data_IF_191906642802
#
_entry.id   IF_191906642802
#
_cell.length_a   1.000
_cell.length_b   1.000
_cell.length_c   1.000
_cell.angle_alpha   90.00
_cell.angle_beta   90.00
_cell.angle_gamma   90.00
#
_symmetry.space_group_name_H-M   'P 1'
#
loop_
_entity.id
_entity.type
_entity.pdbx_description
1 polymer ?
#
# COMPACT_ATOMS: atom_id res chain seq x y z
N UNK A 1 -16.55 -37.79 13.82
CA UNK A 1 -15.58 -37.28 15.21
C UNK A 1 -14.07 -37.76 14.02
N UNK A 2 -13.77 -36.49 14.00
CA UNK A 2 -12.75 -36.65 13.13
C UNK A 2 -12.09 -35.14 13.45
N UNK A 3 -10.84 -34.80 14.15
CA UNK A 3 -9.93 -33.62 14.53
C UNK A 3 -9.50 -32.91 13.55
N UNK A 4 -9.93 -31.69 14.05
CA UNK A 4 -9.32 -30.65 13.42
C UNK A 4 -8.22 -30.00 14.21
N UNK A 5 -6.78 -30.32 13.22
CA UNK A 5 -5.50 -30.40 13.88
C UNK A 5 -5.48 -28.86 13.55
N UNK A 6 -5.24 -27.66 14.39
CA UNK A 6 -5.14 -26.29 14.33
C UNK A 6 -3.37 -26.27 13.94
N UNK A 7 -3.23 -26.51 13.14
CA UNK A 7 -1.63 -25.86 12.95
C UNK A 7 -1.35 -24.69 13.37
N UNK A 8 -1.17 -24.31 14.61
CA UNK A 8 -0.33 -22.52 14.64
C UNK A 8 0.36 -22.42 13.81
N UNK A 9 0.52 -21.97 12.74
CA UNK A 9 1.40 -21.09 12.25
C UNK A 9 2.25 -20.59 13.39
N UNK A 10 3.53 -20.80 14.01
CA UNK A 10 4.32 -19.93 14.55
C UNK A 10 5.08 -18.71 13.57
N UNK A 11 4.35 -17.98 13.48
CA UNK A 11 4.70 -16.54 12.59
C UNK A 11 6.03 -16.31 13.23
N UNK A 12 6.93 -16.48 12.91
CA UNK A 12 7.93 -15.70 13.67
C UNK A 12 7.87 -14.43 13.67
N UNK A 13 8.27 -13.85 14.93
CA UNK A 13 7.97 -12.44 15.29
C UNK A 13 9.14 -11.75 14.12
N UNK A 14 8.98 -10.47 14.16
CA UNK A 14 10.23 -9.71 13.30
C UNK A 14 11.27 -9.61 14.93
N UNK A 15 12.35 -9.97 14.43
CA UNK A 15 13.41 -9.14 15.84
C UNK A 15 13.54 -7.90 15.48
N UNK A 16 13.05 -7.28 16.95
CA UNK A 16 12.88 -6.38 16.57
C UNK A 16 14.51 -5.23 16.56
N UNK A 17 14.06 -4.07 15.86
CA UNK A 17 15.82 -4.07 15.34
C UNK A 17 16.54 -4.10 16.36
N UNK A 18 17.79 -4.19 16.42
CA UNK A 18 18.83 -4.40 17.51
C UNK A 18 18.79 -3.23 18.11
N UNK A 19 18.41 -2.47 19.46
CA UNK A 19 18.62 -1.10 19.84
C UNK A 19 20.17 -1.06 19.46
N UNK A 20 20.66 0.13 19.34
CA UNK A 20 22.07 0.30 19.06
C UNK A 20 23.32 0.15 20.35
N UNK A 21 22.53 0.65 21.55
CA UNK A 21 23.08 0.01 22.57
C UNK A 21 22.91 -0.92 23.19
N UNK A 22 22.56 -1.72 22.54
CA UNK A 22 22.70 -3.32 22.64
C UNK A 22 23.89 -4.16 21.45
N UNK A 23 25.08 -3.52 22.00
CA UNK A 23 26.57 -4.23 21.69
C UNK A 23 26.92 -5.93 22.22
N UNK A 24 28.36 -5.49 21.61
CA UNK A 24 29.27 -6.96 22.02
C UNK A 24 29.61 -6.19 23.39
N UNK A 25 29.90 -5.32 24.12
CA UNK A 25 30.07 -5.00 25.48
C UNK A 25 28.69 -5.00 26.01
N UNK A 26 27.98 -4.86 25.88
CA UNK A 26 27.21 -5.04 26.51
C UNK A 26 26.18 -6.59 26.95
N UNK A 27 26.89 -7.19 25.71
CA UNK A 27 26.43 -8.58 25.89
C UNK A 27 27.18 -9.19 26.60
N UNK A 28 28.69 -8.87 26.84
CA UNK A 28 29.37 -9.32 27.33
C UNK A 28 28.93 -9.48 28.54
N UNK A 29 29.15 -8.38 29.32
CA UNK A 29 28.70 -7.76 30.65
C UNK A 29 27.21 -8.48 31.04
N UNK A 30 26.16 -8.70 29.90
CA UNK A 30 24.74 -9.66 30.95
C UNK A 30 25.37 -10.94 30.78
N UNK A 31 26.36 -11.20 29.89
CA UNK A 31 26.37 -12.96 30.00
C UNK A 31 26.89 -13.16 31.42
N UNK A 32 28.22 -12.18 32.19
CA UNK A 32 28.50 -12.15 33.42
C UNK A 32 27.58 -12.18 34.83
N UNK A 33 26.11 -11.36 34.21
CA UNK A 33 25.53 -11.06 34.98
C UNK A 33 24.55 -12.29 35.04
N UNK A 34 24.41 -12.90 34.02
CA UNK A 34 23.88 -14.91 34.30
C UNK A 34 24.56 -15.47 34.36
N UNK A 35 25.52 -15.59 34.65
CA UNK A 35 26.56 -16.19 35.33
C UNK A 35 26.27 -16.22 36.80
N UNK A 36 26.54 -15.33 37.25
CA UNK A 36 26.23 -14.88 38.52
C UNK A 36 25.10 -14.97 39.18
N UNK A 37 23.85 -14.53 38.58
CA UNK A 37 22.80 -15.33 38.71
C UNK A 37 22.51 -16.54 38.60
N UNK A 38 22.65 -17.56 37.87
CA UNK A 38 22.52 -18.82 38.16
C UNK A 38 23.61 -19.51 39.35
N UNK A 39 24.88 -18.43 39.83
CA UNK A 39 25.35 -19.20 41.25
C UNK A 39 24.35 -18.91 42.02
N UNK A 40 23.95 -18.11 42.28
CA UNK A 40 22.87 -17.27 43.43
C UNK A 40 21.87 -18.65 43.39
N UNK A 41 21.14 -18.69 42.05
CA UNK A 41 20.29 -19.84 42.43
C UNK A 41 20.35 -21.23 43.01
N UNK A 42 21.65 -21.26 42.83
CA UNK A 42 22.35 -22.56 43.06
C UNK A 42 22.48 -23.28 44.70
N UNK A 43 23.41 -21.71 45.11
CA UNK A 43 23.80 -22.11 46.29
C UNK A 43 22.55 -20.97 47.57
N UNK A 44 22.28 -20.13 46.99
CA UNK A 44 21.63 -19.38 47.66
C UNK A 44 22.15 -18.46 48.81
N UNK A 45 23.64 -18.80 48.50
CA UNK A 45 24.17 -17.64 49.51
C UNK A 45 24.45 -16.09 49.61
N UNK A 46 24.59 -15.65 50.72
CA UNK A 46 24.47 -13.87 50.66
C UNK A 46 25.35 -13.51 49.62
N UNK A 47 26.68 -13.79 50.06
CA UNK A 47 27.67 -13.42 49.24
C UNK A 47 27.67 -13.58 47.38
N UNK A 48 26.73 -14.57 46.92
CA UNK A 48 26.68 -14.85 46.02
C UNK A 48 25.25 -13.88 45.19
N UNK A 49 24.27 -13.88 46.17
CA UNK A 49 23.53 -12.51 45.77
C UNK A 49 24.14 -10.98 45.54
N UNK A 50 25.24 -11.03 46.31
CA UNK A 50 26.04 -9.53 46.35
C UNK A 50 26.55 -9.49 45.15
N UNK A 51 27.36 -10.76 44.41
CA UNK A 51 28.14 -10.87 43.26
C UNK A 51 26.91 -10.17 42.32
N UNK A 52 26.05 -10.89 42.37
CA UNK A 52 24.82 -10.78 41.49
C UNK A 52 24.44 -9.30 41.31
N UNK A 53 24.67 -8.64 42.65
CA UNK A 53 23.56 -7.06 42.44
C UNK A 53 24.88 -6.19 42.17
N UNK A 54 26.09 -6.64 42.50
CA UNK A 54 27.24 -6.01 41.63
C UNK A 54 27.39 -6.22 40.22
N UNK A 55 27.17 -7.42 39.50
CA UNK A 55 26.92 -7.37 38.38
C UNK A 55 26.09 -6.49 37.30
N UNK A 56 24.55 -7.01 38.06
CA UNK A 56 23.93 -5.94 37.46
C UNK A 56 23.77 -4.74 37.02
N UNK A 57 24.22 -4.28 38.60
CA UNK A 57 24.70 -2.49 38.81
C UNK A 57 25.53 -2.31 37.41
N UNK A 58 26.84 -2.98 37.49
CA UNK A 58 27.44 -2.82 36.13
C UNK A 58 26.85 -3.23 35.00
N UNK A 59 26.35 -3.85 34.52
CA UNK A 59 25.69 -4.28 33.30
C UNK A 59 24.55 -3.09 33.15
N UNK A 60 23.92 -2.44 33.78
CA UNK A 60 23.09 -1.15 33.95
C UNK A 60 24.05 -0.14 33.56
N UNK A 61 25.17 0.24 34.34
CA UNK A 61 25.69 1.37 34.04
C UNK A 61 26.19 1.17 32.44
N UNK A 62 26.94 0.37 32.19
CA UNK A 62 27.45 -0.61 30.87
C UNK A 62 26.29 0.24 29.90
N UNK A 63 25.34 -0.28 30.07
CA UNK A 63 23.72 0.07 28.64
C UNK A 63 23.22 1.51 28.86
N UNK A 64 23.68 2.07 30.12
CA UNK A 64 23.33 3.44 29.95
C UNK A 64 24.65 4.38 29.47
N UNK A 65 25.96 4.11 29.70
CA UNK A 65 27.33 4.50 29.05
C UNK A 65 27.12 4.54 27.24
N UNK A 66 26.93 3.15 27.19
CA UNK A 66 26.29 2.54 25.64
C UNK A 66 25.41 3.07 25.15
N UNK A 67 23.86 3.82 25.79
CA UNK A 67 23.31 4.84 25.26
C UNK A 67 23.42 6.04 25.30
N UNK A 68 24.19 6.79 25.84
CA UNK A 68 24.91 8.15 25.86
C UNK A 68 25.12 7.85 24.96
N UNK A 69 26.44 7.47 24.92
CA UNK A 69 27.86 7.40 23.88
C UNK A 69 26.99 7.24 22.16
N UNK A 70 26.05 6.41 22.38
CA UNK A 70 25.42 6.16 20.30
C UNK A 70 24.59 7.70 20.39
N UNK A 71 24.15 8.32 21.50
CA UNK A 71 23.23 9.41 21.39
C UNK A 71 23.98 10.59 20.97
N UNK A 72 25.16 10.43 21.75
CA UNK A 72 26.37 11.98 21.68
C UNK A 72 26.97 11.71 20.43
N UNK A 73 27.00 10.77 19.90
CA UNK A 73 27.57 10.19 18.43
C UNK A 73 26.81 10.58 17.36
N UNK A 74 25.50 10.04 17.31
CA UNK A 74 24.57 10.67 16.45
C UNK A 74 24.69 12.54 16.39
N UNK A 75 24.33 13.39 17.74
CA UNK A 75 24.47 14.41 17.80
C UNK A 75 25.82 15.11 17.13
N UNK A 76 26.59 14.64 17.36
CA UNK A 76 27.66 15.10 16.50
C UNK A 76 28.10 14.63 15.41
N UNK A 77 28.02 13.70 14.67
CA UNK A 77 27.72 13.23 13.46
C UNK A 77 27.26 14.34 12.47
N UNK A 78 26.05 14.53 13.14
CA UNK A 78 24.70 14.97 12.52
C UNK A 78 24.75 16.62 13.18
N UNK A 79 25.32 17.29 13.30
CA UNK A 79 25.34 18.47 14.25
C UNK A 79 24.97 19.60 12.80
N UNK A 80 24.94 19.52 11.75
CA UNK A 80 24.95 20.23 10.47
C UNK A 80 23.57 19.70 10.02
N UNK A 81 22.97 18.72 10.72
CA UNK A 81 21.14 18.17 9.75
C UNK A 81 20.48 18.84 10.95
N UNK A 82 19.63 19.41 10.44
CA UNK A 82 18.72 20.22 11.50
C UNK A 82 17.73 18.60 11.93
N UNK A 83 17.32 17.78 10.58
CA UNK A 83 16.38 17.11 10.54
C UNK A 83 16.29 15.73 11.10
N UNK A 84 17.95 15.47 11.23
CA UNK A 84 18.34 14.54 11.94
C UNK A 84 18.21 14.54 13.55
N UNK A 85 18.62 15.51 13.68
CA UNK A 85 18.57 15.97 15.43
C UNK A 85 17.26 16.21 15.16
N UNK A 86 15.97 16.69 15.06
CA UNK A 86 14.39 16.92 14.83
C UNK A 86 13.85 15.50 15.19
N UNK A 87 14.09 14.67 14.21
CA UNK A 87 13.43 13.23 14.50
C UNK A 87 14.35 12.34 15.57
N UNK A 88 15.43 12.64 16.13
CA UNK A 88 15.76 11.98 16.79
C UNK A 88 15.68 12.14 18.45
N UNK A 89 14.89 13.84 18.87
CA UNK A 89 14.50 14.19 19.77
C UNK A 89 13.05 13.57 19.75
N UNK A 90 12.25 14.06 18.95
CA UNK A 90 11.02 13.81 18.67
C UNK A 90 10.59 11.93 18.88
N UNK A 91 11.73 11.29 18.58
CA UNK A 91 11.26 9.99 19.23
C UNK A 91 11.33 9.28 20.70
N UNK A 92 12.16 10.70 21.58
CA UNK A 92 12.01 11.00 23.21
C UNK A 92 11.34 11.16 23.57
N UNK A 93 10.17 12.34 23.05
CA UNK A 93 9.56 13.04 23.47
C UNK A 93 8.52 12.35 23.15
N UNK A 94 8.17 12.36 22.14
CA UNK A 94 7.24 11.34 21.55
C UNK A 94 7.24 9.77 21.16
N UNK A 95 7.39 9.14 22.41
CA UNK A 95 7.30 7.68 22.33
C UNK A 95 5.92 7.41 21.72
N UNK A 96 5.63 6.33 20.34
CA UNK A 96 4.13 6.22 20.09
C UNK A 96 3.52 5.87 21.15
N UNK A 97 2.32 6.75 21.93
CA UNK A 97 1.45 5.66 22.75
C UNK A 97 0.97 5.05 21.72
N UNK A 98 0.89 3.77 22.29
CA UNK A 98 0.40 2.56 21.42
C UNK A 98 -1.00 2.56 22.01
N UNK A 99 -1.74 3.56 21.41
CA UNK A 99 -3.18 3.27 21.96
C UNK A 99 -3.54 2.41 20.69
N UNK A 100 -2.77 1.56 19.88
CA UNK A 100 -3.40 0.36 18.65
C UNK A 100 -4.86 0.32 19.10
N UNK A 101 -5.35 0.26 18.30
CA UNK A 101 -6.81 -0.44 18.37
C UNK A 101 -6.87 -1.72 18.15
N UNK A 102 -6.87 -2.90 19.03
CA UNK A 102 -6.79 -4.18 19.41
C UNK A 102 -7.60 -4.70 18.14
N UNK A 103 -6.91 -5.62 17.65
CA UNK A 103 -7.52 -6.21 16.26
C UNK A 103 -8.45 -7.31 16.64
N UNK A 104 -9.56 -6.90 16.27
CA UNK A 104 -11.03 -7.76 16.73
C UNK A 104 -11.83 -7.77 15.23
N UNK A 105 -12.76 -8.76 15.17
CA UNK A 105 -13.55 -8.67 14.53
C UNK A 105 -14.60 -7.89 14.29
N UNK A 106 -15.45 -7.30 15.54
CA UNK A 106 -15.75 -5.96 15.51
C UNK A 106 -14.93 -4.84 15.00
N UNK A 107 -13.71 -4.55 15.01
CA UNK A 107 -13.09 -3.07 14.66
C UNK A 107 -13.35 -3.64 12.90
N UNK A 108 -12.90 -4.98 12.67
CA UNK A 108 -12.69 -4.90 11.06
C UNK A 108 -14.52 -4.81 10.46
N UNK A 109 -15.22 -4.89 11.30
CA UNK A 109 -16.90 -4.85 10.89
C UNK A 109 -17.01 -3.43 10.99
N UNK A 110 -16.94 -2.60 11.95
CA UNK A 110 -16.76 -0.69 12.30
C UNK A 110 -16.06 0.21 10.99
N UNK A 111 -14.36 -0.75 10.45
CA UNK A 111 -14.23 -0.08 9.42
C UNK A 111 -15.20 -0.37 8.09
N UNK A 112 -15.04 -1.67 8.02
CA UNK A 112 -15.99 -1.91 6.37
C UNK A 112 -17.74 -1.19 6.73
N UNK A 113 -18.00 -1.32 7.68
CA UNK A 113 -19.27 -0.09 7.60
C UNK A 113 -19.20 1.45 7.32
N UNK A 114 -18.01 1.93 7.92
CA UNK A 114 -17.89 3.27 7.97
C UNK A 114 -17.30 3.59 6.47
N UNK A 115 -16.43 2.88 5.83
CA UNK A 115 -16.33 2.93 4.39
C UNK A 115 -17.25 2.84 3.61
N UNK A 116 -18.10 1.71 3.68
CA UNK A 116 -19.52 1.95 2.88
C UNK A 116 -20.25 2.99 3.16
N UNK A 117 -20.59 3.34 4.08
CA UNK A 117 -21.62 4.43 4.51
C UNK A 117 -20.95 5.98 4.21
N UNK A 118 -19.86 5.61 4.23
CA UNK A 118 -19.12 7.17 4.00
C UNK A 118 -19.23 7.13 2.14
N UNK A 119 -18.69 6.24 1.12
CA UNK A 119 -19.36 6.44 -0.34
C UNK A 119 -21.15 6.38 -0.16
N UNK A 120 -21.98 5.88 0.06
CA UNK A 120 -22.83 6.12 0.00
C UNK A 120 -23.89 7.21 0.33
N UNK A 121 -23.33 7.89 1.52
CA UNK A 121 -23.41 9.47 1.78
C UNK A 121 -23.15 10.20 0.89
N UNK A 122 -21.51 10.30 0.40
CA UNK A 122 -20.79 11.05 -0.92
C UNK A 122 -21.97 10.89 -1.91
N UNK A 123 -22.22 10.05 -2.38
CA UNK A 123 -23.03 9.62 -3.84
C UNK A 123 -24.53 10.11 -3.38
N UNK A 124 -25.15 9.77 -2.71
CA UNK A 124 -26.47 10.25 -2.15
C UNK A 124 -26.32 12.28 -2.40
N UNK A 125 -25.09 12.70 -1.73
CA UNK A 125 -25.19 14.55 -2.23
C UNK A 125 -25.04 14.33 -3.30
N UNK A 126 -24.30 14.18 -4.06
CA UNK A 126 -23.91 14.16 -5.77
C UNK A 126 -25.04 14.18 -6.07
N UNK A 127 -25.66 15.61 -6.80
CA UNK A 127 -26.70 16.09 -7.81
C UNK A 127 -26.37 15.59 -9.14
N UNK A 128 -27.36 14.71 -9.96
CA UNK A 128 -27.59 13.49 -11.30
C UNK A 128 -27.71 15.31 -12.07
N UNK A 129 -26.78 15.42 -12.72
CA UNK A 129 -27.29 16.85 -13.89
C UNK A 129 -28.15 16.30 -14.66
N UNK A 130 -29.24 17.26 -15.10
CA UNK A 130 -30.20 16.87 -15.99
C UNK A 130 -29.85 16.53 -17.39
N UNK A 131 -28.61 17.08 -17.91
CA UNK A 131 -28.12 16.91 -19.22
C UNK A 131 -26.58 16.46 -19.05
N UNK A 132 -25.98 15.69 -20.18
CA UNK A 132 -24.51 15.68 -19.56
C UNK A 132 -24.17 16.59 -20.23
N UNK A 133 -23.02 17.28 -19.99
CA UNK A 133 -22.54 18.23 -20.39
C UNK A 133 -21.42 18.14 -21.61
N UNK A 134 -21.29 16.81 -21.70
CA UNK A 134 -20.08 15.84 -22.35
C UNK A 134 -20.39 16.12 -24.00
N UNK A 135 -19.88 17.43 -24.90
CA UNK A 135 -20.40 17.03 -26.46
C UNK A 135 -20.28 15.69 -26.63
N UNK A 136 -20.83 14.69 -27.23
CA UNK A 136 -19.96 13.49 -27.74
C UNK A 136 -19.83 13.46 -28.95
N UNK A 137 -18.17 13.66 -29.10
CA UNK A 137 -17.48 13.40 -30.37
C UNK A 137 -16.99 12.01 -30.77
N UNK A 138 -17.63 10.95 -30.98
CA UNK A 138 -17.18 9.70 -31.29
C UNK A 138 -15.52 9.29 -32.01
N UNK A 139 -15.38 8.37 -31.07
CA UNK A 139 -13.77 8.42 -31.52
C UNK A 139 -13.92 8.06 -32.56
N UNK A 140 -13.19 8.16 -33.74
CA UNK A 140 -13.20 7.40 -34.95
C UNK A 140 -12.22 6.37 -34.79
N UNK A 141 -12.00 5.89 -34.27
CA UNK A 141 -10.88 5.12 -33.91
C UNK A 141 -11.39 4.00 -32.29
N UNK A 142 -11.12 2.54 -32.94
CA UNK A 142 -12.06 1.43 -32.07
C UNK A 142 -11.04 0.53 -31.56
N UNK A 143 -10.60 0.01 -29.89
CA UNK A 143 -10.40 -1.05 -29.19
C UNK A 143 -11.65 -2.18 -28.89
N UNK A 144 -11.72 -3.48 -30.18
CA UNK A 144 -12.45 -3.91 -29.78
C UNK A 144 -12.11 -5.49 -28.94
N UNK A 145 -10.96 -5.77 -28.99
CA UNK A 145 -10.77 -6.55 -28.01
C UNK A 145 -9.04 -6.71 -27.29
N UNK A 146 -8.88 -7.35 -26.45
CA UNK A 146 -7.78 -7.67 -25.93
C UNK A 146 -7.08 -8.63 -27.26
N UNK A 147 -5.77 -8.53 -27.19
CA UNK A 147 -4.95 -9.59 -27.40
C UNK A 147 -4.45 -10.84 -27.06
N UNK A 148 -4.52 -12.29 -26.88
CA UNK A 148 -3.55 -13.25 -26.67
C UNK A 148 -2.37 -12.80 -26.19
N UNK A 149 -1.57 -13.29 -24.97
CA UNK A 149 -0.64 -13.00 -24.39
C UNK A 149 0.50 -14.07 -25.23
N UNK A 150 1.63 -14.08 -25.53
CA UNK A 150 2.77 -15.41 -25.36
C UNK A 150 3.07 -15.64 -24.00
N UNK A 151 3.49 -17.09 -23.92
CA UNK A 151 4.31 -17.84 -22.65
C UNK A 151 5.12 -16.44 -21.81
N UNK A 152 6.51 -16.06 -23.46
CA UNK A 152 7.36 -15.51 -22.53
C UNK A 152 6.88 -14.12 -22.17
N UNK A 153 5.86 -13.14 -22.99
CA UNK A 153 5.59 -11.92 -21.89
C UNK A 153 4.95 -12.17 -21.06
N UNK A 154 3.98 -13.25 -20.71
CA UNK A 154 3.42 -13.05 -19.09
C UNK A 154 4.71 -13.77 -18.14
N UNK A 155 5.70 -14.71 -18.60
CA UNK A 155 6.77 -14.93 -17.60
C UNK A 155 7.57 -13.63 -17.15
N UNK A 156 8.03 -12.50 -18.29
CA UNK A 156 8.70 -11.25 -18.24
C UNK A 156 7.42 -10.68 -17.17
N UNK A 157 6.14 -10.36 -17.22
CA UNK A 157 5.24 -9.72 -16.44
C UNK A 157 4.84 -9.73 -15.03
N UNK A 158 5.39 -11.61 -14.82
CA UNK A 158 5.49 -12.11 -13.41
C UNK A 158 6.74 -11.65 -12.80
N UNK A 159 7.97 -11.65 -13.54
CA UNK A 159 9.16 -11.21 -13.07
C UNK A 159 9.22 -10.08 -12.50
N UNK A 160 8.93 -9.00 -13.78
CA UNK A 160 8.95 -7.43 -13.07
C UNK A 160 7.71 -6.49 -12.42
N UNK A 161 6.61 -7.96 -11.96
CA UNK A 161 5.63 -7.05 -10.66
C UNK A 161 6.29 -7.07 -9.33
N UNK A 162 6.25 -6.45 -9.08
CA UNK A 162 6.66 -6.28 -7.41
C UNK A 162 5.58 -7.36 -5.82
N UNK A 163 6.41 -8.61 -5.85
CA UNK A 163 5.96 -9.50 -5.21
C UNK A 163 5.05 -8.84 -4.11
N UNK A 164 3.61 -8.50 -4.23
CA UNK A 164 2.92 -8.21 -3.20
C UNK A 164 1.62 -8.38 -3.87
N UNK A 165 0.83 -9.55 -3.31
CA UNK A 165 -0.08 -10.31 -3.05
C UNK A 165 -1.32 -9.80 -2.25
N UNK A 166 -2.95 -10.74 -2.01
CA UNK A 166 -3.53 -10.47 -1.21
C UNK A 166 -2.92 -11.60 0.12
N UNK A 167 -3.32 -10.84 1.70
CA UNK A 167 -3.42 -12.10 2.41
C UNK A 167 -4.17 -13.58 1.96
N UNK A 168 -5.07 -13.60 1.36
CA UNK A 168 -5.51 -14.32 1.06
C UNK A 168 -5.21 -15.74 -0.24
N UNK A 169 -3.65 -14.89 -0.60
CA UNK A 169 -3.25 -16.23 -1.58
C UNK A 169 -2.79 -17.27 -0.88
N UNK A 170 -3.16 -18.18 -1.76
CA UNK A 170 -2.38 -19.05 -1.45
C UNK A 170 -0.81 -19.47 -0.98
N UNK A 171 -0.50 -18.73 -2.02
CA UNK A 171 0.91 -18.68 -1.28
C UNK A 171 1.44 -17.24 -1.17
N UNK A 172 2.86 -17.15 -0.27
CA UNK A 172 3.78 -15.82 -0.04
C UNK A 172 4.01 -15.41 -1.55
N UNK A 173 3.80 -14.16 -2.59
CA UNK A 173 4.07 -13.79 -3.52
C UNK A 173 5.36 -14.02 -3.82
N UNK A 174 6.15 -13.98 -2.99
CA UNK A 174 7.89 -14.31 -3.69
C UNK A 174 7.62 -15.94 -3.54
N UNK A 175 7.60 -16.77 -3.44
CA UNK A 175 7.21 -17.93 -3.21
C UNK A 175 6.81 -18.47 -4.50
N UNK A 176 5.43 -17.75 -4.74
CA UNK A 176 4.87 -17.71 -6.58
C UNK A 176 5.47 -17.45 -7.27
N UNK A 177 6.27 -16.74 -7.14
CA UNK A 177 7.04 -16.14 -8.23
C UNK A 177 8.26 -17.47 -8.64
N UNK A 178 9.26 -17.61 -7.26
CA UNK A 178 9.97 -19.23 -8.15
C UNK A 178 8.96 -20.36 -8.41
N UNK A 179 7.68 -20.80 -7.30
CA UNK A 179 6.98 -21.76 -8.60
C UNK A 179 6.26 -21.36 -9.54
N UNK A 180 6.26 -20.62 -10.11
CA UNK A 180 5.53 -19.85 -11.03
C UNK A 180 5.44 -21.17 -12.24
N UNK A 181 7.29 -21.17 -12.80
CA UNK A 181 7.45 -22.02 -14.04
C UNK A 181 6.67 -23.67 -13.68
N UNK A 182 6.07 -24.18 -12.75
CA UNK A 182 5.69 -25.03 -12.70
C UNK A 182 4.22 -25.33 -12.81
N UNK A 183 3.30 -23.98 -13.80
CA UNK A 183 1.55 -23.43 -13.59
C UNK A 183 1.61 -22.64 -14.52
N UNK A 184 2.75 -22.00 -14.75
CA UNK A 184 2.75 -20.82 -16.02
C UNK A 184 1.73 -21.20 -17.38
N UNK A 185 2.01 -22.56 -17.37
CA UNK A 185 0.88 -22.51 -19.00
C UNK A 185 -0.70 -22.42 -18.75
N UNK A 186 -0.84 -22.94 -17.55
CA UNK A 186 -2.37 -22.91 -16.71
C UNK A 186 -2.93 -21.57 -16.08
N UNK A 187 -1.74 -20.53 -16.30
CA UNK A 187 -2.16 -19.56 -16.03
C UNK A 187 -2.21 -18.99 -16.91
N UNK A 188 -1.23 -18.72 -18.15
CA UNK A 188 -1.71 -18.57 -19.58
C UNK A 188 -2.68 -18.71 -20.15
N UNK A 189 -3.36 -19.81 -20.44
CA UNK A 189 -4.34 -20.64 -20.78
C UNK A 189 -5.71 -19.88 -20.02
N UNK A 190 -5.67 -19.64 -18.33
CA UNK A 190 -7.02 -18.91 -18.30
C UNK A 190 -6.69 -17.33 -18.35
N UNK A 191 -5.39 -16.84 -18.30
CA UNK A 191 -5.60 -15.46 -18.94
C UNK A 191 -6.28 -15.13 -20.21
N UNK A 192 -5.63 -15.75 -21.22
CA UNK A 192 -6.06 -15.73 -22.85
C UNK A 192 -7.68 -16.30 -22.34
N UNK A 193 -8.12 -17.36 -22.01
CA UNK A 193 -9.69 -17.11 -21.91
C UNK A 193 -10.49 -16.17 -21.82
N UNK A 194 -9.63 -15.42 -20.61
CA UNK A 194 -10.42 -14.10 -19.90
C UNK A 194 -9.98 -13.36 -20.71
N UNK A 195 -9.24 -12.87 -21.39
CA UNK A 195 -9.12 -11.66 -22.92
C UNK A 195 -9.99 -12.14 -23.57
N UNK A 196 -10.17 -13.09 -24.09
CA UNK A 196 -10.60 -13.64 -25.83
C UNK A 196 -12.75 -13.37 -25.29
N UNK A 197 -12.84 -13.82 -23.80
CA UNK A 197 -14.17 -13.90 -23.28
C UNK A 197 -14.65 -12.52 -23.51
N UNK A 198 -14.28 -11.51 -22.42
CA UNK A 198 -14.44 -10.22 -22.29
C UNK A 198 -14.75 -10.72 -20.43
N UNK A 199 -14.57 -12.06 -19.77
CA UNK A 199 -14.69 -12.00 -18.50
C UNK A 199 -13.54 -12.03 -17.01
N UNK A 200 -13.89 -11.31 -16.63
CA UNK A 200 -12.62 -11.74 -15.80
C UNK A 200 -12.85 -12.79 -14.37
N UNK A 201 -11.92 -13.22 -13.67
CA UNK A 201 -12.25 -14.35 -13.23
C UNK A 201 -12.70 -13.98 -11.72
N UNK A 202 -13.96 -14.70 -11.29
CA UNK A 202 -14.98 -14.25 -9.62
C UNK A 202 -13.35 -14.25 -8.88
N UNK A 203 -12.49 -15.23 -8.51
CA UNK A 203 -11.95 -14.76 -7.67
C UNK A 203 -10.68 -13.93 -7.63
N UNK A 204 -10.47 -13.18 -8.67
CA UNK A 204 -9.61 -12.28 -8.66
C UNK A 204 -10.98 -10.60 -8.51
N UNK A 205 -12.00 -10.68 -8.44
CA UNK A 205 -12.49 -9.64 -8.01
C UNK A 205 -12.57 -9.37 -6.75
N UNK A 206 -12.19 -10.07 -5.78
CA UNK A 206 -12.26 -9.59 -4.09
C UNK A 206 -11.19 -9.40 -3.82
N UNK A 207 -11.29 -8.23 -3.18
CA UNK A 207 -9.80 -7.38 -2.91
C UNK A 207 -10.09 -7.64 -0.92
N UNK A 208 -8.84 -7.47 -0.22
CA UNK A 208 -8.17 -7.72 1.26
C UNK A 208 -8.44 -6.45 1.52
N UNK A 209 -9.23 -5.51 2.16
CA UNK A 209 -9.03 -3.96 2.37
C UNK A 209 -7.97 -3.59 3.69
N UNK A 210 -7.07 -3.25 3.69
CA UNK A 210 -6.35 -2.89 4.87
C UNK A 210 -6.27 -1.34 4.83
N UNK A 211 -6.88 -1.08 6.20
CA UNK A 211 -7.01 0.73 6.86
C UNK A 211 -5.41 0.53 7.20
N UNK A 212 -5.15 1.53 6.40
CA UNK A 212 -4.01 2.50 6.58
C UNK A 212 -4.07 4.31 6.93
N UNK A 213 -3.69 4.21 7.86
CA UNK A 213 -3.25 5.49 8.84
C UNK A 213 -2.87 6.82 7.89
N UNK A 214 -3.85 7.78 7.66
CA UNK A 214 -3.54 8.62 6.55
C UNK A 214 -2.23 9.61 7.04
N UNK A 215 -1.87 9.86 7.94
CA UNK A 215 -0.66 10.55 8.52
C UNK A 215 -0.43 9.75 9.59
N UNK A 216 1.19 9.80 9.96
CA UNK A 216 1.45 9.38 11.31
C UNK A 216 1.67 10.51 12.60
N UNK A 217 0.72 10.23 13.45
CA UNK A 217 0.48 11.14 14.31
C UNK A 217 -1.18 11.51 14.69
N UNK A 218 -1.66 10.79 13.84
CA UNK A 218 -3.46 11.24 13.65
C UNK A 218 -4.10 10.20 14.42
N UNK A 219 -4.96 10.95 15.89
CA UNK A 219 -5.68 9.60 16.58
C UNK A 219 -6.26 8.29 15.59
N UNK A 220 -5.78 7.24 16.25
CA UNK A 220 -5.98 5.94 15.96
C UNK A 220 -7.37 5.54 15.96
N UNK A 221 -8.03 6.09 16.61
CA UNK A 221 -10.28 5.98 17.28
C UNK A 221 -10.73 6.19 15.86
N UNK A 222 -10.02 7.41 15.38
CA UNK A 222 -11.11 8.19 14.48
C UNK A 222 -11.03 7.41 13.08
N UNK A 223 -12.20 6.51 12.77
CA UNK A 223 -12.19 5.67 11.38
C UNK A 223 -11.73 6.53 10.01
N UNK A 224 -12.51 7.75 10.31
CA UNK A 224 -11.60 8.72 9.27
C UNK A 224 -10.45 9.16 8.71
N UNK A 225 -9.67 8.70 10.07
CA UNK A 225 -8.17 9.16 9.35
C UNK A 225 -7.58 7.66 9.01
N UNK A 226 -8.29 6.72 7.95
CA UNK A 226 -7.25 5.99 8.00
C UNK A 226 -8.41 5.98 6.05
N UNK A 227 -7.08 4.94 5.29
CA UNK A 227 -7.36 5.02 3.91
C UNK A 227 -7.84 3.58 3.85
N UNK A 228 -8.76 3.01 2.71
CA UNK A 228 -8.81 1.86 2.61
C UNK A 228 -7.97 1.28 1.36
N UNK A 229 -7.30 0.45 1.57
CA UNK A 229 -5.83 0.05 1.07
C UNK A 229 -6.41 -1.11 0.24
N UNK A 230 -6.91 -1.51 -0.88
CA UNK A 230 -7.05 -2.53 -1.38
C UNK A 230 -6.15 -3.78 -1.72
N UNK A 231 -5.99 -4.39 -1.27
CA UNK A 231 -4.80 -5.66 -1.70
C UNK A 231 -6.06 -7.10 -2.38
N UNK A 232 -5.11 -6.51 -3.97
CA UNK A 232 -5.63 -8.03 -4.76
C UNK A 232 -4.72 -9.09 -4.59
N UNK A 233 -5.11 -10.26 -5.01
CA UNK A 233 -4.41 -11.43 -5.26
C UNK A 233 -3.48 -10.99 -6.61
N UNK A 234 -2.04 -11.53 -6.44
CA UNK A 234 -0.98 -11.50 -7.14
C UNK A 234 -1.55 -12.02 -8.47
N UNK A 235 -1.88 -12.82 -8.80
CA UNK A 235 -1.82 -13.18 -10.51
C UNK A 235 -3.44 -12.18 -11.20
N UNK A 236 -4.42 -11.43 -9.99
CA UNK A 236 -5.08 -10.84 -10.50
C UNK A 236 -4.27 -9.46 -10.84
N UNK A 237 -3.25 -8.84 -10.26
CA UNK A 237 -2.88 -7.84 -10.67
C UNK A 237 -1.48 -8.25 -11.89
N UNK A 238 -1.29 -9.64 -12.40
CA UNK A 238 -0.51 -9.39 -13.12
C UNK A 238 -1.99 -9.79 -14.45
N UNK A 239 -3.03 -9.69 -14.37
CA UNK A 239 -3.89 -10.03 -15.84
C UNK A 239 -4.04 -8.55 -15.74
N UNK A 240 -4.58 -7.39 -14.24
CA UNK A 240 -4.54 -6.12 -14.74
C UNK A 240 -3.63 -5.64 -15.41
N UNK A 241 -2.47 -6.02 -15.27
CA UNK A 241 -1.44 -5.12 -15.96
C UNK A 241 -1.15 -5.41 -17.40
N UNK A 242 -1.42 -6.47 -17.80
CA UNK A 242 -1.49 -6.62 -19.24
C UNK A 242 -2.22 -6.30 -19.96
N UNK A 243 -3.76 -6.13 -19.23
CA UNK A 243 -4.98 -6.10 -19.92
C UNK A 243 -4.31 -4.11 -20.06
N UNK A 244 -3.71 -3.42 -18.53
CA UNK A 244 -3.19 -1.86 -18.64
C UNK A 244 -2.27 -1.72 -19.67
N UNK A 245 -1.21 -2.71 -20.29
CA UNK A 245 -0.44 -2.02 -20.97
C UNK A 245 -0.96 -2.33 -22.21
N UNK A 246 -2.15 -3.20 -22.99
CA UNK A 246 -3.15 -2.69 -24.36
C UNK A 246 -3.45 -1.78 -24.23
N UNK A 247 -4.40 -1.69 -23.21
CA UNK A 247 -5.23 -0.03 -23.40
C UNK A 247 -4.35 1.40 -23.23
N UNK A 248 -3.15 1.41 -22.50
CA UNK A 248 -2.41 2.57 -22.70
C UNK A 248 -1.59 2.35 -23.99
N UNK A 249 -1.08 1.34 -24.43
CA UNK A 249 -0.54 1.34 -26.12
C UNK A 249 -1.41 2.13 -27.05
N UNK A 250 -3.07 1.79 -26.57
CA UNK A 250 -4.06 2.32 -27.81
C UNK A 250 -4.63 3.54 -27.75
N UNK A 251 -4.06 3.89 -26.25
CA UNK A 251 -4.80 5.77 -26.06
C UNK A 251 -3.27 6.36 -26.41
N UNK A 252 -2.22 5.85 -26.36
CA UNK A 252 -0.86 6.42 -27.07
C UNK A 252 -0.86 6.46 -28.01
N UNK A 253 -1.11 5.44 -29.06
CA UNK A 253 -1.17 5.45 -30.68
C UNK A 253 -1.81 6.57 -31.09
N UNK A 254 -3.20 6.57 -30.64
CA UNK A 254 -4.27 7.25 -30.84
C UNK A 254 -4.15 8.51 -30.12
N UNK A 255 -3.47 9.05 -29.49
CA UNK A 255 -3.31 10.77 -28.78
C UNK A 255 -5.13 10.94 -27.86
N UNK A 256 -5.33 9.89 -27.39
CA UNK A 256 -6.56 10.10 -26.50
C UNK A 256 -6.10 10.59 -25.57
N UNK A 257 -5.05 10.56 -24.71
CA UNK A 257 -4.71 11.37 -23.24
C UNK A 257 -4.97 12.69 -22.87
N UNK A 258 -5.77 13.20 -22.49
CA UNK A 258 -5.57 15.01 -22.01
C UNK A 258 -4.03 15.01 -22.18
N UNK A 259 -3.69 16.48 -22.61
CA UNK A 259 -2.72 17.32 -22.77
C UNK A 259 -1.79 17.40 -21.39
N UNK A 260 -3.10 18.07 -20.71
CA UNK A 260 -2.56 19.11 -19.39
C UNK A 260 -3.31 17.83 -18.32
N UNK A 261 -2.88 16.47 -18.55
CA UNK A 261 -3.04 15.56 -17.22
C UNK A 261 -1.51 15.27 -16.92
N UNK A 262 -1.04 15.21 -15.83
CA UNK A 262 0.18 15.20 -15.55
C UNK A 262 0.01 13.68 -14.63
N UNK A 263 -0.86 13.55 -13.86
CA UNK A 263 -1.14 12.62 -12.76
C UNK A 263 -1.30 10.97 -13.70
N UNK A 264 -0.97 10.19 -13.12
CA UNK A 264 -0.71 8.85 -13.71
C UNK A 264 -0.07 8.24 -15.60
N UNK A 265 0.55 9.58 -15.99
CA UNK A 265 0.87 9.67 -17.45
C UNK A 265 2.60 9.41 -16.99
N UNK A 266 3.27 8.57 -18.02
CA UNK A 266 4.55 8.63 -17.68
C UNK A 266 5.25 9.79 -18.44
N UNK A 267 6.49 9.75 -18.08
CA UNK A 267 7.09 10.97 -18.15
C UNK A 267 6.49 12.51 -17.50
N UNK A 268 5.70 12.59 -16.89
CA UNK A 268 5.14 13.37 -16.10
C UNK A 268 5.20 13.37 -14.51
N UNK A 269 5.18 14.30 -13.97
CA UNK A 269 5.87 14.40 -12.23
C UNK A 269 4.55 15.80 -11.29
N UNK A 270 4.67 15.60 -10.09
CA UNK A 270 3.87 16.93 -9.61
C UNK A 270 4.73 18.15 -9.80
N UNK A 271 5.68 17.78 -10.23
CA UNK A 271 7.29 18.86 -10.73
C UNK A 271 6.53 19.70 -11.73
N UNK A 272 6.21 18.58 -12.87
CA UNK A 272 5.78 19.35 -14.39
C UNK A 272 4.62 19.96 -14.37
N UNK A 273 3.71 19.68 -13.19
CA UNK A 273 2.71 19.94 -13.33
C UNK A 273 2.52 21.41 -12.69
N UNK A 274 3.55 21.28 -11.88
CA UNK A 274 3.71 22.60 -10.83
C UNK A 274 4.27 23.84 -11.96
N UNK A 275 5.30 23.77 -12.60
CA UNK A 275 6.37 23.94 -13.27
C UNK A 275 5.63 24.46 -14.84
N UNK A 276 4.76 24.19 -15.03
CA UNK A 276 3.99 24.68 -16.30
C UNK A 276 2.73 26.01 -15.35
N UNK A 277 2.11 25.49 -14.53
CA UNK A 277 1.33 26.45 -13.38
C UNK A 277 1.97 27.84 -13.24
N UNK A 278 3.09 27.37 -12.74
CA UNK A 278 3.82 28.63 -12.45
C UNK A 278 4.18 29.60 -13.28
N UNK A 279 4.74 28.77 -14.63
CA UNK A 279 5.02 29.93 -16.18
C UNK A 279 3.92 30.46 -16.36
N UNK A 280 2.52 29.49 -16.42
CA UNK A 280 1.40 30.32 -17.15
C UNK A 280 1.14 31.62 -15.78
N UNK A 281 1.27 31.66 -14.42
CA UNK A 281 1.50 32.59 -13.72
C UNK A 281 2.24 33.71 -13.96
N UNK A 282 3.45 33.32 -14.16
CA UNK A 282 4.56 34.27 -14.80
C UNK A 282 4.25 35.18 -15.66
N UNK A 283 4.14 33.87 -17.01
CA UNK A 283 4.01 34.97 -18.08
C UNK A 283 2.27 36.04 -17.93
N UNK A 284 1.19 35.53 -17.41
CA UNK A 284 0.11 36.20 -17.73
C UNK A 284 0.43 37.87 -16.66
N UNK A 285 1.44 37.87 -15.66
CA UNK A 285 2.02 38.87 -14.76
C UNK A 285 3.18 39.66 -15.31
N UNK A 286 3.84 39.22 -16.43
CA UNK A 286 4.50 40.18 -17.33
C UNK A 286 3.72 40.71 -18.29
N UNK A 287 2.82 40.16 -18.50
CA UNK A 287 1.75 40.46 -19.79
C UNK A 287 0.55 42.01 -18.89
N UNK A 288 1.29 42.37 -17.67
CA UNK A 288 0.37 42.94 -17.13
C UNK A 288 -1.06 42.47 -16.62
N UNK A 289 -1.81 41.03 -16.85
CA UNK A 289 -2.89 40.86 -16.12
C UNK A 289 -2.94 40.17 -15.20
N UNK A 290 -4.25 40.23 -14.66
CA UNK A 290 -4.74 39.31 -13.52
C UNK A 290 -4.66 38.05 -13.07
N UNK A 291 -4.10 37.58 -12.44
CA UNK A 291 -4.68 35.91 -12.59
C UNK A 291 -5.37 35.16 -11.46
N UNK A 292 -6.30 34.67 -11.34
CA UNK A 292 -6.85 33.71 -10.73
C UNK A 292 -7.09 31.96 -10.94
N UNK A 293 -6.13 31.67 -9.46
CA UNK A 293 -6.14 30.09 -9.32
C UNK A 293 -7.20 29.58 -8.86
N UNK A 294 -7.91 28.50 -9.77
CA UNK A 294 -8.91 27.35 -8.62
C UNK A 294 -8.24 26.54 -8.10
N UNK A 295 -8.28 26.06 -7.38
CA UNK A 295 -7.91 24.67 -7.14
C UNK A 295 -8.88 23.57 -6.42
N UNK A 296 -9.37 22.58 -7.22
CA UNK A 296 -10.28 22.21 -6.90
C UNK A 296 -10.03 20.43 -6.61
N UNK A 297 -10.29 19.52 -5.21
CA UNK A 297 -10.44 18.45 -4.92
C UNK A 297 -11.11 17.51 -4.53
N UNK A 298 -11.66 16.59 -5.08
CA UNK A 298 -12.61 15.53 -5.44
C UNK A 298 -12.58 14.68 -4.27
N UNK A 299 -13.93 14.82 -3.42
CA UNK A 299 -14.16 13.30 -2.58
C UNK A 299 -13.84 12.28 -2.17
N UNK A 300 -12.85 11.78 -1.97
CA UNK A 300 -13.57 9.72 -2.28
C UNK A 300 -13.16 9.67 -3.73
N UNK A 301 -12.74 10.11 -4.93
CA UNK A 301 -12.62 10.48 -6.09
C UNK A 301 -12.83 9.27 -7.18
N UNK A 302 -12.00 8.19 -6.65
CA UNK A 302 -11.84 6.85 -6.48
C UNK A 302 -13.46 5.93 -6.63
N UNK A 303 -13.86 6.13 -5.23
CA UNK A 303 -14.95 5.68 -4.83
C UNK A 303 -16.60 5.79 -5.45
N UNK A 304 -16.00 7.12 -5.82
CA UNK A 304 -17.53 7.97 -6.20
C UNK A 304 -17.87 7.61 -7.24
N UNK A 305 -16.87 6.94 -8.38
CA UNK A 305 -17.10 6.59 -9.94
C UNK A 305 -18.07 6.09 -10.13
N UNK A 306 -19.12 6.56 -10.73
CA UNK A 306 -20.17 6.39 -11.63
C UNK A 306 -20.15 5.21 -12.75
N UNK A 307 -20.21 3.73 -12.76
CA UNK A 307 -19.66 2.62 -13.21
C UNK A 307 -20.48 2.75 -14.82
N UNK A 308 -21.45 3.37 -14.35
CA UNK A 308 -22.43 3.40 -15.81
C UNK A 308 -22.09 4.73 -16.53
N UNK A 309 -21.74 5.89 -15.93
CA UNK A 309 -21.04 6.99 -17.00
C UNK A 309 -19.72 6.63 -17.10
N UNK A 310 -18.90 6.00 -15.86
CA UNK A 310 -17.33 5.38 -17.25
C UNK A 310 -17.70 4.64 -17.91
N UNK A 311 -18.53 3.52 -18.05
CA UNK A 311 -18.80 2.43 -18.90
C UNK A 311 -18.90 3.19 -20.18
N UNK A 312 -20.17 4.16 -20.41
CA UNK A 312 -20.79 4.85 -21.40
C UNK A 312 -19.35 5.82 -22.01
N UNK A 313 -18.86 6.95 -21.38
CA UNK A 313 -17.62 7.39 -21.94
C UNK A 313 -16.52 6.44 -22.71
N UNK A 314 -15.79 5.03 -21.71
CA UNK A 314 -15.13 4.18 -22.50
C UNK A 314 -16.10 4.06 -24.02
N UNK A 315 -17.23 3.45 -24.17
CA UNK A 315 -17.37 3.34 -25.28
C UNK A 315 -17.79 4.31 -26.17
N UNK A 316 -17.98 5.69 -26.03
CA UNK A 316 -18.47 6.69 -26.89
C UNK A 316 -17.49 7.49 -27.14
N UNK A 317 -16.90 7.97 -26.38
CA UNK A 317 -15.88 8.71 -25.77
C UNK A 317 -14.41 8.42 -26.12
N UNK A 318 -14.18 7.24 -25.82
CA UNK A 318 -12.31 6.62 -26.29
C UNK A 318 -12.42 5.06 -27.04
N UNK A 319 -13.61 4.90 -27.39
CA UNK A 319 -13.67 3.83 -28.74
C UNK A 319 -13.66 2.60 -27.77
N UNK A 320 -13.73 2.14 -26.54
CA UNK A 320 -13.86 1.01 -26.10
C UNK A 320 -15.01 0.42 -26.54
N UNK A 321 -14.47 -1.04 -27.22
CA UNK A 321 -16.14 -1.77 -27.26
C UNK A 321 -15.87 -2.92 -27.54
N UNK A 322 -16.88 -4.08 -28.07
CA UNK A 322 -16.58 -5.42 -27.92
C UNK A 322 -16.11 -5.97 -27.03
N UNK A 323 -15.38 -7.04 -26.86
CA UNK A 323 -15.05 -7.98 -25.79
C UNK A 323 -13.93 -7.05 -24.82
N UNK A 324 -13.40 -6.13 -25.20
CA UNK A 324 -12.72 -5.22 -24.31
C UNK A 324 -13.39 -4.19 -23.25
N UNK A 325 -14.50 -3.94 -24.01
CA UNK A 325 -15.50 -3.20 -23.22
C UNK A 325 -16.29 -4.40 -22.58
N UNK A 326 -16.41 -5.24 -22.61
CA UNK A 326 -17.18 -5.94 -21.70
C UNK A 326 -16.60 -6.61 -20.68
N UNK A 327 -15.12 -6.77 -20.81
CA UNK A 327 -14.34 -7.18 -19.80
C UNK A 327 -14.13 -6.19 -18.80
N UNK A 328 -13.37 -4.88 -19.18
CA UNK A 328 -14.33 -3.57 -18.10
C UNK A 328 -15.41 -3.72 -17.60
N UNK A 329 -16.13 -3.84 -17.93
CA UNK A 329 -17.99 -3.89 -17.48
C UNK A 329 -17.59 -5.09 -16.24
N UNK A 330 -17.41 -6.53 -16.37
CA UNK A 330 -16.87 -7.56 -16.00
C UNK A 330 -16.06 -7.42 -14.53
N UNK A 331 -14.47 -6.17 -15.08
CA UNK A 331 -13.62 -5.94 -13.99
C UNK A 331 -14.43 -5.29 -12.96
N UNK A 332 -15.45 -4.15 -13.27
CA UNK A 332 -16.13 -3.15 -12.42
C UNK A 332 -17.19 -4.08 -11.80
N UNK A 333 -17.92 -4.64 -11.93
CA UNK A 333 -19.12 -5.94 -12.13
C UNK A 333 -18.62 -6.58 -10.92
N UNK A 334 -19.70 -6.96 -9.32
CA UNK A 334 -19.87 -7.87 -8.43
C UNK A 334 -18.61 -8.10 -7.92
N UNK A 335 -17.58 -6.91 -7.47
CA UNK A 335 -16.41 -6.96 -6.76
C UNK A 335 -16.96 -7.16 -5.43
N UNK A 336 -16.16 -7.49 -4.55
CA UNK A 336 -16.49 -7.83 -3.19
C UNK A 336 -15.11 -7.63 -2.33
N UNK A 337 -15.20 -7.08 -0.81
CA UNK A 337 -14.30 -6.88 -0.13
C UNK A 337 -14.07 -7.00 1.05
N UNK A 338 -13.32 -7.52 2.12
CA UNK A 338 -13.52 -7.70 3.43
C UNK A 338 -12.34 -7.12 4.00
N UNK A 339 -12.49 -6.58 5.46
CA UNK A 339 -11.21 -5.72 6.30
C UNK A 339 -10.63 -6.79 6.86
N UNK A 340 -9.10 -6.88 6.55
CA UNK A 340 -8.27 -7.04 8.04
C UNK A 340 -7.12 -6.27 7.99
N UNK A 341 -6.75 -6.33 9.58
CA UNK A 341 -6.17 -5.59 10.33
C UNK A 341 -4.97 -6.22 10.41
N UNK A 342 -3.90 -5.78 9.46
CA UNK A 342 -2.30 -6.55 10.00
C UNK A 342 -2.28 -5.34 11.20
N UNK A 343 -1.73 -5.44 12.45
CA UNK A 343 -1.37 -4.71 13.29
C UNK A 343 -0.55 -3.38 13.00
N UNK A 344 -1.73 -2.00 13.35
CA UNK A 344 -1.24 -0.66 13.69
C UNK A 344 -0.31 -0.53 14.40
#
# INVERSE_FOLDING_TARGET
MSSWIYSLSMTRQPRAKPEPWFNERTRAVRQECRRAERKWRKDKLQVSLQMFRVCWRNYQDTVKMSKKEHFSNVILSHSHNPGVLFTTIDSFLNSPHTAGLEASAQLCNNFMQFFIDKVTSIRASILRPDSDPSVCKPCSVVFNQFEPVSLSLLEDMVAQIKPSGSPCDALPPHFLKEVFPCFRHLVLALFNSSLLSGVVPTNFKHAVVHPLLKKTGLDPTVLGNYRPISKLPLLSKVLEKIVYVQLKSFLDEHNIMDVFQSGFKSLHSTETALLRVYNDILLACDSGDHVILVLLDLTAAFDTVDHSILLMRLQHQVGISGTALDWLRSYLANRTFSVKNCRI
#
